data_IF_957383912084
#
_entry.id   IF_957383912084
#
_cell.length_a   1.000
_cell.length_b   1.000
_cell.length_c   1.000
_cell.angle_alpha   90.00
_cell.angle_beta   90.00
_cell.angle_gamma   90.00
#
_symmetry.space_group_name_H-M   'P 1'
#
loop_
_entity.id
_entity.type
_entity.pdbx_description
1 polymer ?
#
# COMPACT_ATOMS: atom_id res chain seq x y z
N UNK A 1 11.89 17.49 -9.81
CA UNK A 1 11.41 16.26 -9.24
C UNK A 1 12.18 15.84 -8.46
N UNK A 2 11.70 16.23 -6.47
CA UNK A 2 11.94 16.13 -5.72
C UNK A 2 12.41 14.44 -5.47
N UNK A 3 13.33 13.79 -4.61
CA UNK A 3 14.09 12.81 -4.57
C UNK A 3 12.71 11.87 -4.03
N UNK A 4 12.21 12.34 -2.43
CA UNK A 4 11.30 11.98 -1.78
C UNK A 4 9.76 11.50 -3.06
N UNK A 5 9.17 12.50 -4.27
CA UNK A 5 8.25 12.39 -4.98
C UNK A 5 8.35 11.13 -5.65
N UNK A 6 10.39 10.97 -6.45
CA UNK A 6 10.47 10.16 -6.86
C UNK A 6 10.26 8.24 -6.87
N UNK A 7 10.45 8.63 -5.42
CA UNK A 7 10.53 7.29 -4.41
C UNK A 7 9.07 7.07 -4.32
N UNK A 8 8.04 8.04 -4.01
CA UNK A 8 6.77 7.55 -3.42
C UNK A 8 6.12 7.47 -4.97
N UNK A 9 6.67 8.08 -6.26
CA UNK A 9 6.08 7.64 -7.84
C UNK A 9 6.33 6.32 -8.05
N UNK A 10 7.17 5.28 -7.65
CA UNK A 10 8.08 4.21 -7.97
C UNK A 10 7.20 3.26 -6.72
N UNK A 11 7.04 3.71 -5.76
CA UNK A 11 6.32 2.96 -4.88
C UNK A 11 4.60 2.80 -5.14
N UNK A 12 4.38 3.65 -5.77
CA UNK A 12 2.90 4.03 -6.18
C UNK A 12 2.79 3.03 -7.06
N UNK A 13 3.73 3.27 -8.60
CA UNK A 13 3.58 2.31 -9.77
C UNK A 13 3.60 0.67 -9.39
N UNK A 14 4.67 0.49 -8.59
CA UNK A 14 5.12 -0.94 -8.07
C UNK A 14 3.54 -1.20 -7.38
N UNK A 15 3.07 -0.64 -6.39
CA UNK A 15 1.65 -1.09 -5.86
C UNK A 15 0.64 -1.00 -7.24
N UNK A 16 0.64 -0.12 -7.96
CA UNK A 16 -0.67 -0.58 -8.54
C UNK A 16 -0.53 -1.90 -10.13
N UNK A 17 0.67 -2.03 -9.96
CA UNK A 17 1.24 -3.22 -10.96
C UNK A 17 0.46 -4.21 -9.92
N UNK A 18 1.13 -4.14 -8.75
CA UNK A 18 0.77 -5.59 -7.90
C UNK A 18 -0.70 -6.00 -7.86
N UNK A 19 -1.47 -4.77 -7.44
CA UNK A 19 -2.81 -4.74 -7.64
C UNK A 19 -3.71 -5.22 -8.87
N UNK A 20 -2.93 -4.30 -10.20
CA UNK A 20 -3.66 -5.19 -11.08
C UNK A 20 -3.35 -6.36 -11.69
N UNK A 21 -2.17 -6.85 -11.75
CA UNK A 21 -1.58 -8.05 -12.27
C UNK A 21 -2.51 -9.24 -10.70
N UNK A 22 -2.61 -8.85 -9.65
CA UNK A 22 -3.60 -9.66 -8.76
C UNK A 22 -4.63 -9.99 -9.32
N UNK A 23 -5.35 -8.59 -9.53
CA UNK A 23 -6.91 -8.65 -9.78
C UNK A 23 -7.46 -9.18 -10.96
N UNK A 24 -5.94 -9.01 -12.21
CA UNK A 24 -6.29 -10.14 -13.41
C UNK A 24 -6.11 -11.49 -13.07
N UNK A 25 -4.86 -11.56 -12.61
CA UNK A 25 -5.20 -13.37 -12.12
C UNK A 25 -6.36 -14.00 -11.20
N UNK A 26 -6.55 -13.14 -10.35
CA UNK A 26 -7.68 -13.72 -9.64
C UNK A 26 -9.12 -13.75 -10.35
N UNK A 27 -9.51 -12.98 -11.22
CA UNK A 27 -10.34 -12.53 -12.36
C UNK A 27 -9.76 -13.99 -13.31
N UNK A 28 -8.89 -13.99 -13.86
CA UNK A 28 -8.75 -14.78 -15.26
C UNK A 28 -9.09 -16.59 -14.23
N UNK A 29 -8.72 -16.81 -12.91
CA UNK A 29 -8.59 -17.90 -12.05
C UNK A 29 -10.19 -18.28 -11.93
N UNK A 30 -10.57 -17.63 -11.97
CA UNK A 30 -12.19 -18.03 -11.76
C UNK A 30 -13.22 -17.58 -12.67
N UNK A 31 -12.82 -16.51 -13.95
CA UNK A 31 -13.73 -16.83 -15.05
C UNK A 31 -13.58 -17.76 -16.27
N UNK A 32 -12.17 -17.88 -16.46
CA UNK A 32 -11.56 -18.95 -17.47
C UNK A 32 -11.85 -20.33 -16.64
N UNK A 33 -10.95 -20.81 -15.81
CA UNK A 33 -10.54 -21.66 -15.25
C UNK A 33 -11.03 -22.46 -14.10
N UNK A 34 -12.63 -21.32 -14.13
CA UNK A 34 -13.50 -21.90 -13.19
C UNK A 34 -13.64 -22.82 -11.60
N UNK A 35 -11.98 -21.98 -11.34
CA UNK A 35 -11.52 -22.85 -10.03
C UNK A 35 -12.38 -22.15 -8.99
N UNK A 36 -12.43 -22.92 -8.20
CA UNK A 36 -13.49 -22.37 -6.79
C UNK A 36 -12.47 -21.12 -6.19
N UNK A 37 -13.24 -20.23 -5.50
CA UNK A 37 -12.68 -18.84 -5.12
C UNK A 37 -11.58 -18.83 -4.28
N UNK A 38 -11.48 -20.08 -3.52
CA UNK A 38 -10.75 -20.44 -2.52
C UNK A 38 -8.90 -20.18 -3.36
N UNK A 39 -9.25 -20.96 -4.28
CA UNK A 39 -7.90 -21.27 -5.28
C UNK A 39 -7.80 -20.25 -6.39
N UNK A 40 -8.34 -19.69 -6.27
CA UNK A 40 -8.48 -18.50 -7.32
C UNK A 40 -7.84 -17.39 -6.96
N UNK A 41 -8.17 -17.53 -5.05
CA UNK A 41 -7.45 -16.73 -4.44
C UNK A 41 -5.95 -16.69 -4.25
N UNK A 42 -5.54 -17.45 -4.84
CA UNK A 42 -3.68 -17.61 -5.55
C UNK A 42 -3.19 -16.51 -6.11
N UNK A 43 -4.10 -16.13 -6.81
CA UNK A 43 -3.32 -14.59 -7.75
C UNK A 43 -3.41 -13.60 -7.19
N UNK A 44 -3.39 -13.58 -5.88
CA UNK A 44 -3.36 -12.60 -4.53
C UNK A 44 -1.40 -13.29 -4.51
N UNK A 45 -0.75 -13.84 -4.98
CA UNK A 45 0.78 -13.97 -5.14
C UNK A 45 1.20 -12.68 -6.08
N UNK A 46 0.35 -12.50 -6.60
CA UNK A 46 1.17 -11.23 -7.65
C UNK A 46 1.41 -10.14 -6.48
N UNK A 47 0.84 -9.80 -5.73
CA UNK A 47 1.01 -8.74 -3.84
C UNK A 47 2.50 -8.88 -3.77
N UNK A 48 3.07 -10.18 -3.80
CA UNK A 48 4.70 -9.91 -3.47
C UNK A 48 5.37 -9.29 -4.49
N UNK A 49 5.32 -9.01 -5.60
CA UNK A 49 5.66 -7.62 -6.11
C UNK A 49 5.48 -6.39 -5.34
N UNK A 50 5.01 -5.78 -4.21
CA UNK A 50 4.85 -4.75 -3.62
C UNK A 50 5.77 -5.34 -2.46
N UNK A 51 6.82 -6.23 -2.26
CA UNK A 51 8.19 -6.47 -1.60
C UNK A 51 9.29 -5.56 -2.19
N UNK A 52 9.05 -5.14 -3.38
CA UNK A 52 10.38 -4.57 -4.70
C UNK A 52 10.13 -3.11 -3.86
N UNK A 53 9.23 -2.21 -3.14
CA UNK A 53 9.26 -1.06 -2.49
C UNK A 53 10.56 -1.18 -1.32
N UNK A 54 10.73 -2.25 -0.75
CA UNK A 54 11.69 -2.19 0.50
C UNK A 54 12.87 -2.34 -0.20
N UNK A 55 13.20 -2.37 -1.69
CA UNK A 55 14.62 -1.94 -2.52
C UNK A 55 14.42 -0.33 -2.51
N UNK A 56 13.30 0.46 -2.36
CA UNK A 56 13.66 1.30 -3.01
C UNK A 56 14.42 2.50 -2.11
N UNK A 57 14.80 2.30 -0.90
CA UNK A 57 15.86 2.91 -0.40
C UNK A 57 17.46 2.10 -0.61
N UNK A 58 17.06 0.94 -0.95
CA UNK A 58 19.00 0.72 -2.17
C UNK A 58 18.83 1.50 -3.52
N UNK A 59 17.69 1.31 -4.32
CA UNK A 59 17.92 1.91 -5.88
C UNK A 59 18.31 3.50 -5.73
N UNK A 60 18.05 4.13 -4.68
CA UNK A 60 17.35 5.63 -4.85
C UNK A 60 18.51 6.12 -3.85
N UNK A 61 19.26 5.56 -2.96
CA UNK A 61 19.90 5.85 -2.09
C UNK A 61 20.87 6.85 -1.77
N UNK A 62 21.34 7.38 -1.24
CA UNK A 62 21.98 8.82 -0.54
C UNK A 62 22.88 8.81 -1.72
N UNK A 63 23.28 10.16 -2.59
CA UNK A 63 24.75 10.76 -3.07
C UNK A 63 25.31 11.17 -1.64
N UNK A 64 26.47 11.00 -1.91
CA UNK A 64 26.96 11.56 -0.48
C UNK A 64 27.35 12.78 -0.52
N UNK A 65 27.10 14.19 0.47
CA UNK A 65 27.23 15.17 -0.13
C UNK A 65 25.86 16.32 -0.64
N UNK A 66 24.59 15.58 -0.64
CA UNK A 66 24.11 16.37 -0.83
C UNK A 66 22.90 16.40 0.53
N UNK A 67 22.44 17.34 0.90
CA UNK A 67 21.49 17.92 2.10
C UNK A 67 20.14 16.76 1.88
N UNK A 68 19.62 16.12 2.28
CA UNK A 68 18.80 14.81 2.30
C UNK A 68 17.30 15.27 2.18
N UNK A 69 17.18 16.02 3.23
CA UNK A 69 15.74 16.25 3.86
C UNK A 69 15.78 18.03 3.86
N UNK A 70 14.78 18.95 3.39
CA UNK A 70 14.04 20.21 3.56
C UNK A 70 13.40 19.97 4.79
N UNK A 71 13.38 20.90 5.77
CA UNK A 71 12.26 20.53 6.97
C UNK A 71 10.63 20.41 6.63
N UNK A 72 10.88 20.59 5.34
CA UNK A 72 9.38 20.76 4.79
C UNK A 72 8.97 19.39 4.14
N UNK A 73 10.30 18.59 3.87
CA UNK A 73 9.91 17.01 3.28
C UNK A 73 9.41 16.39 4.35
N UNK A 74 10.30 16.49 5.29
CA UNK A 74 9.92 15.52 6.64
C UNK A 74 8.39 16.66 7.07
N UNK A 75 8.03 17.32 6.73
CA UNK A 75 6.42 17.63 7.79
C UNK A 75 5.71 17.20 6.87
N UNK A 76 6.03 16.77 5.52
CA UNK A 76 5.03 16.28 3.93
C UNK A 76 4.90 15.29 4.39
N UNK A 77 5.99 14.42 4.90
CA UNK A 77 6.10 12.53 4.97
C UNK A 77 5.38 12.36 6.26
N UNK A 78 5.60 12.93 7.45
CA UNK A 78 5.22 12.98 8.87
C UNK A 78 3.34 13.11 8.79
N UNK A 79 2.89 13.98 7.92
CA UNK A 79 1.88 14.33 7.72
C UNK A 79 1.34 12.89 7.13
N UNK A 80 1.57 12.54 6.04
CA UNK A 80 1.24 11.63 4.65
C UNK A 80 1.03 10.43 5.33
N UNK A 81 2.05 9.80 6.66
CA UNK A 81 1.95 9.03 7.63
C UNK A 81 0.75 8.73 8.63
N UNK A 82 0.68 10.23 9.45
CA UNK A 82 -0.45 10.26 9.81
C UNK A 82 -1.38 9.86 9.59
N UNK A 83 -2.42 9.93 8.49
CA UNK A 83 -3.61 9.90 7.30
C UNK A 83 -3.31 8.38 6.93
N UNK A 84 -1.90 8.17 6.81
CA UNK A 84 -1.76 6.37 6.42
C UNK A 84 -1.91 5.92 7.65
N UNK A 85 -1.59 5.55 8.61
CA UNK A 85 -2.16 4.84 9.83
C UNK A 85 -3.64 5.60 10.20
N UNK A 86 -3.96 6.54 9.88
CA UNK A 86 -5.41 6.73 10.53
C UNK A 86 -6.30 6.07 9.87
N UNK A 87 -6.32 5.77 8.34
CA UNK A 87 -6.83 5.09 6.84
C UNK A 87 -6.50 3.43 7.81
N UNK A 88 -5.79 2.71 8.14
CA UNK A 88 -5.22 2.00 8.32
C UNK A 88 -5.17 1.27 9.83
N UNK A 89 -6.28 1.85 10.49
CA UNK A 89 -6.81 1.73 11.92
C UNK A 89 -8.18 1.66 11.70
N UNK A 90 -8.90 2.27 10.91
CA UNK A 90 -10.04 2.36 10.75
C UNK A 90 -10.28 1.09 9.61
N UNK A 91 -9.46 0.48 8.69
CA UNK A 91 -10.06 -0.43 7.89
C UNK A 91 -9.74 -1.57 8.48
N UNK A 92 -8.23 -1.58 9.83
CA UNK A 92 -7.66 -3.14 10.23
C UNK A 92 -8.62 -3.23 11.68
N UNK A 93 -9.81 -2.18 12.25
CA UNK A 93 -10.76 -2.09 13.06
C UNK A 93 -11.95 -2.67 12.37
N UNK A 94 -11.95 -2.56 11.46
CA UNK A 94 -13.35 -3.06 10.53
C UNK A 94 -12.79 -4.38 9.80
N UNK A 95 -11.77 -4.76 9.68
CA UNK A 95 -11.56 -6.19 9.58
C UNK A 95 -11.77 -7.15 10.48
N UNK A 96 -11.40 -6.59 11.63
CA UNK A 96 -11.60 -7.24 13.10
C UNK A 96 -12.90 -7.19 13.62
N UNK A 97 -13.19 -6.52 13.55
CA UNK A 97 -14.90 -6.01 14.15
C UNK A 97 -16.14 -6.97 13.30
N UNK A 98 -15.86 -6.40 11.65
CA UNK A 98 -17.16 -7.28 11.13
C UNK A 98 -16.98 -8.46 10.91
N UNK A 99 -16.28 -9.54 10.58
CA UNK A 99 -16.19 -11.24 11.01
C UNK A 99 -16.86 -11.39 12.59
N UNK A 100 -16.38 -10.48 13.59
CA UNK A 100 -17.34 -10.74 14.52
C UNK A 100 -18.67 -10.56 15.06
N UNK A 101 -18.99 -9.51 14.18
CA UNK A 101 -20.50 -8.95 13.96
C UNK A 101 -20.91 -10.17 13.16
N UNK A 102 -20.42 -10.68 12.30
CA UNK A 102 -21.23 -11.49 11.11
C UNK A 102 -20.97 -12.77 11.62
N UNK A 103 -19.99 -13.72 12.01
CA UNK A 103 -19.50 -15.27 12.17
C UNK A 103 -20.08 -15.67 13.51
N UNK A 104 -20.50 -16.60 13.93
CA UNK A 104 -21.03 -16.98 14.77
C UNK A 104 -19.64 -17.10 15.80
N UNK A 105 -20.11 -17.52 17.46
CA UNK A 105 -19.17 -17.28 18.52
C UNK A 105 -18.24 -18.64 18.40
N UNK A 106 -18.64 -19.53 17.64
CA UNK A 106 -17.72 -21.34 16.83
C UNK A 106 -16.56 -20.90 15.76
N UNK A 107 -17.33 -20.18 15.04
CA UNK A 107 -16.68 -19.90 13.76
C UNK A 107 -14.91 -19.93 13.94
N UNK A 108 -14.52 -20.67 13.13
CA UNK A 108 -13.08 -21.26 13.02
C UNK A 108 -12.35 -19.91 11.86
N UNK A 109 -11.31 -18.83 12.18
CA UNK A 109 -10.85 -18.42 11.26
C UNK A 109 -9.41 -19.04 10.59
N UNK A 110 -9.08 -19.18 9.08
CA UNK A 110 -8.40 -19.50 8.98
C UNK A 110 -6.88 -19.15 9.20
N UNK A 111 -5.60 -20.02 9.69
CA UNK A 111 -4.85 -19.26 9.74
C UNK A 111 -3.98 -18.34 8.99
N UNK A 112 -4.21 -18.62 7.31
CA UNK A 112 -3.71 -17.65 6.51
C UNK A 112 -4.47 -16.49 6.23
N UNK A 113 -5.00 -16.25 7.16
CA UNK A 113 -6.01 -14.54 7.28
C UNK A 113 -4.83 -13.45 8.02
N UNK A 114 -3.79 -14.22 9.00
CA UNK A 114 -3.08 -13.89 9.98
C UNK A 114 -2.33 -12.94 9.29
N UNK A 115 -1.01 -13.64 7.87
CA UNK A 115 -0.03 -13.34 7.25
C UNK A 115 -1.03 -12.19 6.07
N UNK A 116 -2.25 -12.82 5.51
CA UNK A 116 -2.48 -11.87 4.62
C UNK A 116 -3.19 -10.62 5.47
N UNK A 117 -3.52 -10.41 6.62
CA UNK A 117 -3.84 -8.94 7.14
C UNK A 117 -2.75 -8.21 7.55
N UNK A 118 -1.67 -8.46 7.96
CA UNK A 118 -0.35 -7.86 7.86
C UNK A 118 0.03 -7.63 6.42
N UNK A 119 -0.10 -8.14 5.29
CA UNK A 119 0.41 -8.19 3.98
C UNK A 119 -0.65 -6.60 3.65
N UNK A 120 -1.95 -7.01 3.78
CA UNK A 120 -2.97 -6.26 2.77
C UNK A 120 -2.99 -4.74 3.85
N UNK A 121 -2.63 -4.97 4.97
CA UNK A 121 -2.09 -3.26 6.13
C UNK A 121 -1.09 -3.16 5.79
N UNK A 122 -0.15 -3.39 5.12
CA UNK A 122 1.64 -3.02 4.15
C UNK A 122 0.81 -2.03 3.40
N UNK A 123 -0.19 -2.96 2.31
CA UNK A 123 -0.21 -2.67 0.74
C UNK A 123 -1.49 -1.20 0.76
N UNK A 124 -2.18 -0.91 1.95
CA UNK A 124 -2.78 0.03 2.52
C UNK A 124 -2.01 1.34 2.84
N UNK A 125 -1.05 0.82 4.00
CA UNK A 125 -0.14 2.50 4.64
C UNK A 125 0.56 2.95 3.67
N UNK A 126 1.38 1.87 2.47
CA UNK A 126 2.08 2.11 1.59
C UNK A 126 1.36 3.03 0.44
N UNK A 127 0.08 2.74 0.14
CA UNK A 127 -0.90 3.04 -0.74
C UNK A 127 -1.29 4.82 -0.66
N UNK A 128 -1.32 5.00 0.66
CA UNK A 128 -2.40 6.03 1.42
C UNK A 128 -1.23 6.60 1.65
N UNK A 129 -0.15 6.63 1.84
CA UNK A 129 1.06 7.81 2.25
C UNK A 129 1.73 8.15 0.76
N UNK A 130 2.24 6.95 -0.39
CA UNK A 130 2.16 7.47 -1.44
C UNK A 130 1.30 8.61 -2.13
N UNK A 131 0.02 7.94 -2.11
CA UNK A 131 -0.96 9.49 -2.54
C UNK A 131 -0.85 10.64 -1.83
N UNK A 132 -1.03 10.36 -0.60
CA UNK A 132 -0.67 11.64 0.34
C UNK A 132 -0.08 12.64 0.14
N UNK A 133 1.33 11.84 0.16
CA UNK A 133 2.45 12.80 -0.67
C UNK A 133 2.79 12.96 -1.97
N UNK A 134 2.44 12.57 -3.07
CA UNK A 134 2.20 13.49 -4.49
C UNK A 134 0.93 14.15 -4.20
N UNK A 135 -0.11 14.10 -3.17
CA UNK A 135 -1.18 15.26 -3.61
C UNK A 135 -0.40 16.50 -3.00
N UNK A 136 0.19 16.41 -1.59
CA UNK A 136 0.58 17.33 -0.68
C UNK A 136 1.63 17.99 -1.43
N UNK A 137 2.43 17.54 -2.20
CA UNK A 137 3.91 18.31 -3.15
C UNK A 137 3.02 18.67 -4.36
N UNK A 138 1.47 17.91 -5.13
CA UNK A 138 1.29 18.81 -5.96
C UNK A 138 0.69 19.90 -5.55
N UNK A 139 -0.30 20.21 -4.75
CA UNK A 139 -0.82 21.47 -3.84
C UNK A 139 0.31 22.55 -3.26
N UNK A 140 1.11 21.93 -3.22
CA UNK A 140 2.58 23.03 -2.49
C UNK A 140 2.94 23.26 -3.52
N UNK A 141 3.03 23.15 -4.96
CA UNK A 141 3.34 23.36 -5.98
C UNK A 141 2.43 25.08 -6.43
N UNK A 142 1.43 24.23 -6.19
CA UNK A 142 -0.11 25.53 -6.53
C UNK A 142 0.05 26.86 -5.98
N UNK A 143 0.45 26.73 -4.76
CA UNK A 143 0.75 27.47 -3.58
C UNK A 143 1.56 28.69 -4.01
N UNK A 144 2.54 28.12 -4.41
CA UNK A 144 4.13 29.17 -5.17
C UNK A 144 3.76 29.79 -6.10
N UNK A 145 2.81 29.80 -6.69
CA UNK A 145 2.48 30.56 -8.15
C UNK A 145 1.65 31.36 -8.28
N UNK A 146 0.83 31.55 -6.65
CA UNK A 146 -0.57 32.35 -6.49
C UNK A 146 0.33 33.68 -5.33
#
# INVERSE_FOLDING_TARGET
MNKTQKIERFNLIVILIALTLSAIAVSVFYFVVDLPIRRALGGLGFLGIAGLIGLSPILFGKRRGRISFDERDQLIHIRAAVVAYSVFWLVFTAACMIPWWILETGAAIPVVVLPAMLAGGFVIVQLVQSVTTLVKYGRSHKGEES
#
